data_IF_503608508477
#
_entry.id   IF_503608508477
#
_cell.length_a   1.000
_cell.length_b   1.000
_cell.length_c   1.000
_cell.angle_alpha   90.00
_cell.angle_beta   90.00
_cell.angle_gamma   90.00
#
_symmetry.space_group_name_H-M   'P 1'
#
loop_
_entity.id
_entity.type
_entity.pdbx_description
1 polymer ?
#
# COMPACT_ATOMS: atom_id res chain seq x y z
N UNK A 1 20.17 28.18 12.46
CA UNK A 1 18.73 29.50 12.24
C UNK A 1 17.63 28.99 11.50
N UNK A 2 17.39 27.56 11.43
CA UNK A 2 16.76 27.04 10.36
C UNK A 2 15.86 26.18 11.24
N UNK A 3 14.71 26.64 12.18
CA UNK A 3 13.56 25.69 12.98
C UNK A 3 12.29 26.60 13.12
N UNK A 4 12.40 27.74 12.92
CA UNK A 4 10.82 28.36 13.16
C UNK A 4 9.63 28.21 12.37
N UNK A 5 10.33 28.20 10.42
CA UNK A 5 9.16 27.76 9.28
C UNK A 5 8.45 26.31 9.70
N UNK A 6 9.23 24.92 9.98
CA UNK A 6 8.55 23.45 9.73
C UNK A 6 7.61 23.73 10.73
N UNK A 7 7.32 24.57 11.54
CA UNK A 7 5.96 24.48 12.74
C UNK A 7 5.26 25.21 12.75
N UNK A 8 5.15 26.52 11.55
CA UNK A 8 4.34 27.40 11.12
C UNK A 8 3.05 26.63 11.07
N UNK A 9 2.87 25.76 10.03
CA UNK A 9 1.27 25.22 9.22
C UNK A 9 0.78 24.65 11.09
N UNK A 10 1.43 24.20 11.75
CA UNK A 10 0.92 23.21 12.86
C UNK A 10 0.61 24.40 14.01
N UNK A 11 0.65 25.78 14.08
CA UNK A 11 0.17 26.70 14.65
C UNK A 11 -0.82 27.22 14.54
N UNK A 12 -0.68 27.41 13.26
CA UNK A 12 -2.27 27.82 12.50
C UNK A 12 -3.15 26.78 12.60
N UNK A 13 -2.90 25.71 12.47
CA UNK A 13 -4.14 24.87 12.82
C UNK A 13 -4.32 24.54 14.76
N UNK A 14 -3.48 24.93 15.48
CA UNK A 14 -3.88 25.08 16.69
C UNK A 14 -4.61 26.26 17.30
N UNK A 15 -4.40 27.37 16.51
CA UNK A 15 -5.31 28.36 16.30
C UNK A 15 -6.40 28.35 15.61
N UNK A 16 -6.56 27.31 14.80
CA UNK A 16 -7.73 27.31 14.52
C UNK A 16 -7.98 28.12 12.76
N UNK A 17 -6.57 28.68 12.47
CA UNK A 17 -6.84 29.36 11.34
C UNK A 17 -6.88 28.20 10.18
N UNK A 18 -6.21 27.16 10.04
CA UNK A 18 -5.99 26.41 9.50
C UNK A 18 -6.70 24.83 9.19
N UNK A 19 -7.33 24.52 8.49
CA UNK A 19 -8.17 23.24 8.99
C UNK A 19 -6.86 21.99 8.43
N UNK A 20 -7.10 20.75 9.41
CA UNK A 20 -6.53 19.74 9.77
C UNK A 20 -6.24 19.22 8.52
N UNK A 21 -6.93 19.28 7.47
CA UNK A 21 -6.47 18.84 5.66
C UNK A 21 -5.78 19.75 5.43
N UNK A 22 -5.48 21.07 5.17
CA UNK A 22 -4.44 21.47 5.07
C UNK A 22 -3.68 21.82 5.70
N UNK A 23 -3.37 21.70 7.33
CA UNK A 23 -2.34 21.48 7.96
C UNK A 23 -1.63 20.80 7.53
N UNK A 24 -2.23 18.84 7.44
CA UNK A 24 -1.68 17.67 7.31
C UNK A 24 -0.86 18.32 5.94
N UNK A 25 -1.63 18.63 4.58
CA UNK A 25 -1.04 18.78 3.69
C UNK A 25 0.45 19.82 3.18
N UNK A 26 0.10 20.82 4.31
CA UNK A 26 1.57 21.38 4.82
C UNK A 26 2.70 21.29 5.34
N UNK A 27 2.21 20.21 5.86
CA UNK A 27 3.35 19.40 6.75
C UNK A 27 4.25 18.41 5.87
N UNK A 28 3.12 17.58 6.23
CA UNK A 28 3.46 16.22 5.26
C UNK A 28 3.75 15.65 3.88
N UNK A 29 2.95 16.96 2.87
CA UNK A 29 2.68 16.91 1.24
C UNK A 29 1.38 16.14 1.05
N UNK A 30 0.89 15.09 1.84
CA UNK A 30 -0.12 14.43 1.77
C UNK A 30 -1.28 15.48 1.71
N UNK A 31 -1.88 14.79 0.63
CA UNK A 31 -3.66 15.80 -0.22
C UNK A 31 -4.11 14.23 0.62
N UNK A 32 -5.51 14.59 1.53
CA UNK A 32 -6.23 13.41 2.35
C UNK A 32 -7.77 14.41 1.96
N UNK A 33 -8.81 13.87 1.32
CA UNK A 33 -10.02 13.89 1.49
C UNK A 33 -10.88 13.64 2.74
N UNK A 34 -11.70 14.50 3.17
CA UNK A 34 -12.61 14.42 4.16
C UNK A 34 -13.38 12.94 4.31
N UNK A 35 -14.02 12.47 3.00
CA UNK A 35 -14.49 11.24 3.19
C UNK A 35 -13.58 9.69 3.49
N UNK A 36 -12.07 10.12 2.96
CA UNK A 36 -11.15 9.20 3.09
C UNK A 36 -10.66 9.03 4.87
N UNK A 37 -10.83 10.24 5.44
CA UNK A 37 -10.71 10.52 6.78
C UNK A 37 -12.02 9.82 7.54
N UNK A 38 -12.86 9.63 6.83
CA UNK A 38 -13.81 8.88 7.68
C UNK A 38 -13.36 7.04 7.73
N UNK A 39 -13.13 6.85 6.74
CA UNK A 39 -12.30 5.39 6.49
C UNK A 39 -11.34 4.99 7.54
N UNK A 40 -10.24 6.00 7.86
CA UNK A 40 -8.95 5.71 8.87
C UNK A 40 -9.76 6.33 10.12
N UNK A 41 -10.84 6.52 10.46
CA UNK A 41 -11.67 6.98 11.68
C UNK A 41 -12.34 5.75 12.31
N UNK A 42 -13.27 5.06 11.33
CA UNK A 42 -13.50 3.59 11.22
C UNK A 42 -12.44 2.62 11.61
N UNK A 43 -11.23 2.13 10.81
CA UNK A 43 -10.00 1.70 11.02
C UNK A 43 -9.86 1.43 12.50
N UNK A 44 -9.07 3.13 13.00
CA UNK A 44 -8.73 3.43 14.37
C UNK A 44 -9.59 3.05 15.28
N UNK A 45 -11.22 3.52 15.55
CA UNK A 45 -12.11 2.81 16.17
C UNK A 45 -12.18 1.38 15.99
N UNK A 46 -11.89 0.57 15.26
CA UNK A 46 -12.08 -0.97 15.08
C UNK A 46 -11.14 -2.14 15.59
N UNK A 47 -9.80 -0.98 15.50
CA UNK A 47 -8.56 -1.43 15.93
C UNK A 47 -7.86 -1.05 17.44
N UNK A 48 -9.05 -0.45 18.47
CA UNK A 48 -9.28 -0.39 19.68
C UNK A 48 -8.03 1.10 19.66
N UNK A 49 -7.34 2.04 18.42
CA UNK A 49 -6.75 3.05 18.71
C UNK A 49 -5.38 2.42 18.86
N UNK A 50 -4.09 3.33 18.59
CA UNK A 50 -2.78 3.00 18.35
C UNK A 50 -2.50 1.74 19.51
N UNK A 51 -1.40 0.41 18.79
CA UNK A 51 -1.38 -0.55 19.58
C UNK A 51 -0.35 -0.26 20.73
N UNK A 52 -0.93 -0.09 21.92
CA UNK A 52 0.69 0.22 22.96
C UNK A 52 0.32 -1.18 22.91
N UNK A 53 1.89 -1.80 22.12
CA UNK A 53 2.56 -2.79 22.66
C UNK A 53 3.42 -2.79 23.87
N UNK A 54 3.10 -2.50 24.66
CA UNK A 54 4.29 -2.07 25.49
C UNK A 54 5.59 -3.63 26.04
N UNK A 55 6.77 -3.16 26.12
CA UNK A 55 8.08 -3.85 25.88
C UNK A 55 8.21 -4.02 27.70
N UNK A 56 8.61 -5.31 27.83
CA UNK A 56 9.29 -5.09 29.39
C UNK A 56 10.12 -4.07 29.61
N UNK A 57 10.23 -3.81 30.88
CA UNK A 57 11.26 -2.63 31.63
C UNK A 57 12.52 -2.90 30.95
N UNK A 58 12.65 -4.61 31.20
CA UNK A 58 14.60 -4.71 31.11
C UNK A 58 14.77 -4.18 29.32
N UNK A 59 13.72 -4.71 28.26
CA UNK A 59 14.09 -4.33 26.98
C UNK A 59 14.34 -3.18 26.49
N UNK A 60 13.19 -1.95 27.26
CA UNK A 60 12.89 -0.61 26.90
C UNK A 60 14.32 0.01 27.95
N UNK A 61 14.94 -0.47 28.13
CA UNK A 61 15.77 0.40 29.12
C UNK A 61 17.19 -0.28 28.32
N UNK A 62 17.13 -1.49 27.79
CA UNK A 62 18.18 -1.79 26.78
C UNK A 62 18.29 -1.43 25.59
N UNK A 63 17.04 -1.48 25.08
CA UNK A 63 17.60 -0.04 23.79
C UNK A 63 17.35 1.42 23.61
N UNK A 64 16.87 1.80 25.23
CA UNK A 64 16.91 3.40 24.93
C UNK A 64 18.59 3.68 25.68
N UNK A 65 19.26 2.51 26.33
CA UNK A 65 20.65 2.75 26.67
C UNK A 65 21.35 2.76 25.14
N UNK A 66 21.03 2.35 23.99
CA UNK A 66 21.46 2.09 23.11
C UNK A 66 21.05 3.33 22.21
N UNK A 67 20.09 4.05 22.35
CA UNK A 67 19.81 5.36 21.63
C UNK A 67 18.37 4.71 20.82
N UNK A 68 17.80 4.09 21.07
CA UNK A 68 16.35 3.55 20.24
C UNK A 68 15.13 4.05 21.04
N UNK A 69 15.34 5.59 21.10
CA UNK A 69 13.93 5.91 21.79
C UNK A 69 12.73 5.70 21.22
N UNK A 70 11.23 5.41 21.77
CA UNK A 70 10.23 5.36 21.60
C UNK A 70 9.83 6.67 21.66
N UNK A 71 9.32 6.46 20.34
CA UNK A 71 8.80 8.26 19.87
C UNK A 71 7.05 7.89 19.85
N UNK A 72 5.99 8.24 20.50
CA UNK A 72 4.66 8.00 20.57
C UNK A 72 4.06 8.43 19.39
N UNK A 73 4.31 9.48 18.85
CA UNK A 73 3.84 10.34 18.06
C UNK A 73 4.63 10.12 16.82
N UNK A 74 5.52 9.03 16.42
CA UNK A 74 6.53 8.60 15.12
C UNK A 74 5.00 6.84 15.34
N UNK A 75 4.81 6.54 16.22
CA UNK A 75 3.63 4.94 16.15
C UNK A 75 2.36 5.65 15.49
N UNK A 76 1.68 6.86 16.05
CA UNK A 76 0.67 7.30 15.42
C UNK A 76 0.24 8.19 14.20
N UNK A 77 1.84 8.43 14.08
CA UNK A 77 1.77 8.97 12.36
C UNK A 77 2.25 7.47 11.29
N UNK A 78 3.06 6.54 11.81
CA UNK A 78 3.17 5.06 11.00
C UNK A 78 1.81 4.37 10.92
N UNK A 79 0.80 4.71 12.43
CA UNK A 79 -0.63 3.88 12.02
C UNK A 79 -1.59 4.72 10.85
N UNK A 80 -1.60 5.90 10.96
CA UNK A 80 -2.56 6.81 10.30
C UNK A 80 -1.81 6.47 9.01
N UNK A 81 -0.65 6.75 8.21
CA UNK A 81 -0.14 6.51 7.51
C UNK A 81 -0.81 5.23 6.55
N UNK A 82 -0.34 4.11 7.41
CA UNK A 82 -0.75 2.77 7.07
C UNK A 82 -2.31 2.96 6.43
N UNK A 83 -2.99 3.49 7.64
CA UNK A 83 -4.78 3.18 6.98
C UNK A 83 -5.18 4.12 6.38
N UNK A 84 -4.25 5.58 5.86
CA UNK A 84 -4.51 5.99 4.65
C UNK A 84 -4.20 5.77 3.51
N UNK A 85 -3.03 4.88 3.47
CA UNK A 85 -2.43 3.86 2.02
C UNK A 85 -3.49 3.10 2.09
N UNK A 86 -3.67 2.27 2.95
CA UNK A 86 -5.04 1.17 2.96
C UNK A 86 -6.13 1.52 2.63
N UNK A 87 -7.36 2.50 2.69
CA UNK A 87 -8.19 3.28 2.39
C UNK A 87 -7.99 4.14 1.12
N UNK A 88 -6.56 4.31 0.57
CA UNK A 88 -6.50 4.44 -0.84
C UNK A 88 -6.39 3.04 -2.13
N UNK A 89 -6.06 2.33 -1.35
CA UNK A 89 -6.19 0.93 -1.99
C UNK A 89 -7.41 0.24 -2.06
N UNK A 90 -8.41 0.56 -0.96
CA UNK A 90 -9.62 0.17 -1.08
C UNK A 90 -10.56 1.15 -2.14
N UNK A 91 -10.35 2.66 -2.47
CA UNK A 91 -11.09 2.97 -2.74
C UNK A 91 -10.88 3.15 -4.64
N UNK A 92 -9.26 2.34 -4.76
CA UNK A 92 -9.14 2.22 -5.93
C UNK A 92 -9.40 1.09 -6.52
N UNK A 93 -9.83 0.19 -5.26
CA UNK A 93 -10.08 -1.69 -5.94
C UNK A 93 -11.43 -1.64 -6.76
N UNK A 94 -11.05 -2.63 -7.53
CA UNK A 94 -12.75 -2.77 -8.40
C UNK A 94 -13.65 -4.02 -7.93
N UNK A 95 -14.69 -4.13 -7.56
CA UNK A 95 -15.45 -4.94 -7.44
C UNK A 95 -15.38 -5.93 -8.67
N UNK A 96 -15.69 -7.46 -8.41
CA UNK A 96 -16.35 -8.34 -9.36
C UNK A 96 -17.27 -7.93 -10.48
N UNK A 97 -17.72 -6.85 -10.64
CA UNK A 97 -18.70 -5.95 -11.37
C UNK A 97 -17.55 -5.23 -12.57
N UNK A 98 -16.86 -4.64 -11.97
CA UNK A 98 -16.03 -2.92 -12.53
C UNK A 98 -15.16 -4.27 -13.38
N UNK A 99 -14.72 -5.20 -12.55
CA UNK A 99 -13.61 -5.99 -13.21
C UNK A 99 -13.83 -7.34 -14.77
N UNK A 100 -15.37 -7.06 -14.48
CA UNK A 100 -16.10 -8.37 -15.24
C UNK A 100 -16.36 -7.13 -16.76
N UNK A 101 -16.48 -6.08 -16.34
CA UNK A 101 -16.68 -5.20 -17.53
C UNK A 101 -15.50 -4.49 -17.84
N UNK A 102 -14.35 -4.25 -17.32
CA UNK A 102 -13.30 -3.99 -18.12
C UNK A 102 -12.23 -4.52 -18.81
N UNK A 103 -12.38 -6.06 -18.28
CA UNK A 103 -12.28 -6.96 -19.26
C UNK A 103 -12.61 -7.78 -19.87
N UNK A 104 -14.59 -7.17 -20.16
CA UNK A 104 -15.08 -7.84 -21.32
C UNK A 104 -15.70 -9.52 -21.16
N UNK A 105 -15.63 -9.29 -20.04
CA UNK A 105 -15.96 -11.02 -19.08
C UNK A 105 -16.99 -10.88 -18.47
N UNK A 106 -18.08 -12.15 -18.39
CA UNK A 106 -18.72 -12.47 -17.39
C UNK A 106 -17.84 -12.48 -15.83
N UNK A 107 -18.90 -12.15 -14.94
CA UNK A 107 -18.89 -12.02 -13.40
C UNK A 107 -17.99 -13.59 -12.55
N UNK A 108 -19.09 -14.70 -13.89
CA UNK A 108 -18.70 -15.97 -13.27
C UNK A 108 -17.07 -16.16 -13.63
N UNK A 109 -16.76 -15.46 -14.97
CA UNK A 109 -15.32 -15.76 -15.17
C UNK A 109 -14.04 -14.92 -14.37
N UNK A 110 -14.59 -14.17 -13.74
CA UNK A 110 -13.62 -13.18 -12.77
C UNK A 110 -13.48 -14.36 -11.82
N UNK A 111 -14.48 -14.76 -11.16
CA UNK A 111 -14.67 -15.68 -9.66
C UNK A 111 -13.89 -16.89 -10.40
N UNK A 112 -13.97 -17.65 -11.36
CA UNK A 112 -12.69 -18.53 -11.95
C UNK A 112 -11.94 -18.19 -11.71
N UNK A 113 -11.11 -17.09 -12.45
CA UNK A 113 -9.98 -16.42 -12.01
C UNK A 113 -9.51 -16.26 -10.89
N UNK A 114 -10.33 -15.84 -10.11
CA UNK A 114 -9.82 -15.66 -8.35
C UNK A 114 -9.79 -17.17 -7.99
N UNK A 115 -10.64 -18.04 -8.16
CA UNK A 115 -10.32 -19.53 -7.61
C UNK A 115 -9.10 -20.02 -8.45
N UNK A 116 -8.41 -19.89 -9.26
CA UNK A 116 -7.79 -20.36 -10.09
C UNK A 116 -6.32 -19.35 -9.80
N UNK A 117 -6.70 -18.32 -8.57
CA UNK A 117 -4.93 -17.62 -8.56
C UNK A 117 -4.45 -16.99 -9.37
N UNK A 118 -5.14 -16.72 -10.55
CA UNK A 118 -5.02 -15.93 -11.40
C UNK A 118 -4.95 -14.56 -11.78
N UNK A 119 -6.13 -13.85 -10.54
CA UNK A 119 -6.27 -12.50 -10.27
C UNK A 119 -6.20 -12.74 -8.49
N UNK A 120 -5.71 -11.87 -8.00
CA UNK A 120 -5.69 -11.73 -6.72
C UNK A 120 -7.08 -10.93 -6.10
N UNK A 121 -7.52 -11.13 -5.18
CA UNK A 121 -8.72 -10.44 -4.36
C UNK A 121 -8.92 -10.80 -2.60
N UNK A 122 -9.30 -9.48 -2.30
CA UNK A 122 -9.55 -9.97 -0.55
C UNK A 122 -10.99 -9.46 -0.33
N UNK A 123 -11.43 -9.89 0.99
CA UNK A 123 -12.42 -9.05 1.44
C UNK A 123 -12.46 -8.00 1.85
N UNK A 124 -13.02 -7.05 2.34
CA UNK A 124 -13.21 -5.60 2.83
C UNK A 124 -14.75 -5.22 3.33
N UNK A 125 -14.93 -5.61 4.71
CA UNK A 125 -16.61 -6.27 4.84
C UNK A 125 -17.12 -7.54 4.13
N UNK A 126 -18.11 -6.75 3.51
CA UNK A 126 -18.95 -8.10 3.04
C UNK A 126 -18.41 -7.76 1.32
N UNK A 127 -17.14 -6.91 0.66
CA UNK A 127 -17.34 -6.69 -0.92
C UNK A 127 -16.04 -7.36 -0.78
N UNK A 128 -15.57 -7.88 -1.85
CA UNK A 128 -15.05 -8.87 -2.74
C UNK A 128 -14.09 -7.41 -3.69
N UNK A 129 -12.84 -7.10 -3.25
CA UNK A 129 -12.06 -5.88 -4.12
C UNK A 129 -11.29 -6.89 -4.81
N UNK A 130 -10.56 -6.24 -5.78
CA UNK A 130 -9.49 -6.41 -6.31
C UNK A 130 -8.62 -5.04 -6.56
N UNK A 131 -7.24 -5.05 -6.02
CA UNK A 131 -6.20 -4.10 -6.02
C UNK A 131 -5.64 -3.29 -7.73
N UNK A 132 -6.53 -2.31 -7.51
CA UNK A 132 -6.24 -1.58 -9.28
C UNK A 132 -4.76 -1.58 -10.18
N UNK A 133 -4.15 -1.87 -9.09
CA UNK A 133 -2.65 -2.33 -9.41
C UNK A 133 -1.97 -3.45 -10.21
N UNK A 134 -3.21 -4.70 -9.98
CA UNK A 134 -3.47 -5.49 -11.29
C UNK A 134 -3.75 -5.39 -12.75
N UNK A 135 -4.12 -4.20 -12.92
CA UNK A 135 -4.72 -3.80 -14.01
C UNK A 135 -4.26 -3.04 -14.92
N UNK A 136 -4.21 -3.12 -16.04
CA UNK A 136 -3.88 -1.58 -16.86
C UNK A 136 -4.79 -1.02 -17.86
N UNK A 137 -4.87 0.44 -18.66
CA UNK A 137 -5.83 0.50 -19.17
C UNK A 137 -6.35 -0.52 -20.26
N UNK A 138 -4.97 -1.79 -20.76
CA UNK A 138 -5.62 -2.50 -21.57
C UNK A 138 -6.43 -3.94 -21.41
N UNK A 139 -6.48 -3.77 -19.70
CA UNK A 139 -7.10 -4.70 -18.72
C UNK A 139 -6.20 -5.76 -18.00
N UNK A 140 -5.79 -6.71 -17.79
CA UNK A 140 -4.95 -7.30 -16.51
C UNK A 140 -3.09 -7.18 -17.05
N UNK A 141 -2.41 -6.23 -16.55
CA UNK A 141 -1.14 -6.35 -16.54
C UNK A 141 -0.22 -7.79 -17.04
N UNK A 142 0.50 -7.90 -18.35
CA UNK A 142 0.92 -9.03 -18.82
C UNK A 142 1.63 -10.17 -17.81
N UNK A 143 1.57 -11.25 -17.95
CA UNK A 143 2.06 -12.19 -16.94
C UNK A 143 1.57 -12.09 -15.60
N UNK A 144 0.62 -11.48 -14.57
CA UNK A 144 0.55 -11.09 -13.84
C UNK A 144 -0.33 -12.40 -12.49
N UNK A 145 -0.81 -13.50 -14.38
CA UNK A 145 -1.21 -14.67 -13.37
C UNK A 145 0.08 -15.15 -12.86
N UNK A 146 1.47 -15.29 -13.39
CA UNK A 146 2.23 -16.03 -12.69
C UNK A 146 3.21 -15.21 -11.02
N UNK A 147 2.70 -13.83 -11.44
CA UNK A 147 3.02 -12.99 -10.32
C UNK A 147 2.26 -13.16 -9.15
N UNK A 148 1.14 -13.36 -9.26
CA UNK A 148 0.24 -13.42 -8.61
C UNK A 148 0.58 -15.18 -7.80
N UNK A 149 0.43 -16.31 -8.73
CA UNK A 149 0.88 -17.74 -7.70
C UNK A 149 2.04 -17.51 -6.58
N UNK A 150 2.87 -16.29 -7.03
CA UNK A 150 4.06 -16.38 -5.87
C UNK A 150 3.75 -15.88 -4.89
N UNK A 151 2.35 -14.63 -4.56
CA UNK A 151 2.00 -14.30 -3.63
C UNK A 151 1.28 -15.11 -2.57
N UNK A 152 1.48 -14.83 -1.45
CA UNK A 152 0.95 -15.73 -0.16
C UNK A 152 -0.66 -15.48 -0.45
N UNK A 153 -1.38 -16.78 -0.06
CA UNK A 153 -2.50 -16.39 -0.31
C UNK A 153 -3.07 -15.06 0.84
N UNK A 154 -2.80 -15.58 2.02
CA UNK A 154 -3.61 -14.24 2.48
C UNK A 154 -2.90 -12.83 3.01
N UNK A 155 -1.68 -12.60 1.98
CA UNK A 155 -0.93 -11.65 2.10
C UNK A 155 -2.05 -10.30 2.45
N UNK A 156 -1.72 -9.62 2.53
CA UNK A 156 -2.02 -8.40 3.11
C UNK A 156 -2.09 -7.06 1.99
N UNK A 157 -3.48 -6.71 1.98
CA UNK A 157 -3.67 -5.82 0.80
C UNK A 157 -2.50 -4.98 0.31
N UNK A 158 -2.04 -4.02 1.53
CA UNK A 158 -0.77 -3.27 1.50
C UNK A 158 0.36 -3.43 1.18
N UNK A 159 0.47 -5.18 1.48
CA UNK A 159 1.89 -5.75 1.19
C UNK A 159 1.79 -6.29 -0.46
N UNK A 160 0.37 -6.32 -0.94
CA UNK A 160 0.70 -6.67 -2.56
C UNK A 160 0.83 -5.65 -2.62
N UNK A 161 -0.07 -4.53 -2.32
CA UNK A 161 0.20 -3.02 -3.30
C UNK A 161 1.56 -2.89 -3.07
N UNK A 162 2.43 -2.86 -2.28
CA UNK A 162 3.55 -2.24 -2.21
C UNK A 162 4.52 -3.62 -3.45
N UNK A 163 4.38 -4.57 -3.03
CA UNK A 163 5.37 -5.47 -4.02
C UNK A 163 4.68 -5.16 -5.57
N UNK A 164 3.65 -4.64 -5.85
CA UNK A 164 3.34 -4.32 -7.16
C UNK A 164 3.59 -3.13 -7.71
N UNK A 165 3.75 -1.95 -7.08
CA UNK A 165 3.77 -0.69 -7.21
C UNK A 165 5.03 0.62 -6.78
N UNK A 166 5.49 -0.02 -6.16
CA UNK A 166 6.99 0.04 -5.34
C UNK A 166 8.24 -0.15 -6.43
N UNK A 167 8.87 1.11 -6.83
CA UNK A 167 9.94 0.68 -7.64
C UNK A 167 10.89 0.31 -7.65
N UNK A 168 11.64 -1.07 -7.78
CA UNK A 168 12.75 -1.94 -7.54
C UNK A 168 14.12 -1.44 -8.58
N UNK A 169 15.27 -1.15 -7.48
CA UNK A 169 16.02 -0.82 -8.59
C UNK A 169 16.67 -1.64 -9.38
N UNK A 170 16.08 -3.15 -9.30
CA UNK A 170 17.02 -3.63 -10.39
C UNK A 170 16.19 -4.18 -11.55
N UNK A 171 15.15 -3.16 -11.40
CA UNK A 171 13.79 -3.38 -12.91
C UNK A 171 14.53 -2.05 -13.68
N UNK A 172 15.17 -1.80 -14.10
CA UNK A 172 15.81 -0.74 -14.58
C UNK A 172 15.76 -0.97 -16.47
N UNK A 173 14.98 -0.77 -17.00
CA UNK A 173 15.21 -0.57 -18.67
C UNK A 173 16.63 0.41 -19.20
N UNK A 174 17.30 0.05 -20.38
CA UNK A 174 18.68 1.07 -20.54
C UNK A 174 18.35 2.27 -20.24
N UNK A 175 18.86 2.73 -19.60
CA UNK A 175 19.02 4.17 -19.33
C UNK A 175 18.31 5.28 -18.29
N UNK A 176 16.78 3.84 -17.63
CA UNK A 176 16.02 4.75 -17.25
C UNK A 176 16.18 5.01 -16.03
N UNK A 177 14.81 5.20 -15.28
CA UNK A 177 14.62 4.89 -14.03
C UNK A 177 13.96 3.72 -13.38
N UNK A 178 14.32 3.28 -12.12
CA UNK A 178 13.88 2.10 -11.46
C UNK A 178 11.97 2.02 -11.73
N UNK A 179 11.76 0.99 -12.33
CA UNK A 179 10.19 0.42 -12.70
C UNK A 179 9.43 -0.26 -11.11
N UNK A 180 8.21 -0.14 -11.12
CA UNK A 180 7.41 -1.27 -10.33
C UNK A 180 7.22 -2.21 -11.65
N UNK A 181 6.52 -3.57 -10.71
CA UNK A 181 6.67 -4.87 -11.09
C UNK A 181 5.38 -4.27 -12.00
N UNK A 182 4.21 -3.74 -11.89
CA UNK A 182 3.08 -3.58 -12.37
C UNK A 182 3.71 -2.93 -14.16
N UNK A 183 4.39 -1.74 -13.34
CA UNK A 183 5.15 -0.90 -14.91
C UNK A 183 5.58 -1.77 -15.61
N UNK A 184 6.94 -2.50 -15.14
CA UNK A 184 7.53 -2.85 -16.73
C UNK A 184 7.07 -3.71 -16.72
N UNK A 185 6.08 -5.04 -16.42
CA UNK A 185 5.43 -5.82 -17.04
C UNK A 185 4.58 -5.34 -18.32
N UNK A 186 4.08 -3.80 -17.90
CA UNK A 186 3.09 -3.05 -18.71
C UNK A 186 3.36 -2.40 -19.79
N UNK A 187 5.31 -1.71 -20.04
CA UNK A 187 5.57 -1.28 -20.66
C UNK A 187 6.04 -2.00 -22.01
N UNK A 188 6.07 -2.92 -21.97
CA UNK A 188 6.41 -3.38 -23.16
C UNK A 188 6.93 -4.90 -23.06
N UNK A 189 6.98 -5.81 -24.11
CA UNK A 189 7.27 -7.35 -23.95
C UNK A 189 8.45 -7.38 -22.69
N UNK A 190 8.32 -8.85 -22.31
CA UNK A 190 9.61 -9.19 -21.57
C UNK A 190 10.33 -10.30 -21.94
N UNK A 191 11.22 -10.72 -22.02
CA UNK A 191 11.76 -11.59 -22.18
C UNK A 191 11.71 -12.91 -21.51
N UNK A 192 11.99 -14.16 -21.75
CA UNK A 192 12.13 -15.29 -20.18
C UNK A 192 12.51 -15.19 -18.91
N UNK A 193 14.14 -14.49 -19.40
CA UNK A 193 15.02 -14.20 -18.38
C UNK A 193 14.55 -12.89 -17.30
N UNK A 194 13.97 -12.01 -17.93
CA UNK A 194 13.27 -10.69 -17.87
C UNK A 194 11.80 -11.12 -16.36
N UNK A 195 11.08 -12.04 -17.03
CA UNK A 195 10.18 -12.62 -16.28
C UNK A 195 10.37 -13.21 -15.07
N UNK A 196 11.29 -14.30 -15.49
CA UNK A 196 12.09 -15.17 -13.97
C UNK A 196 12.75 -14.13 -13.28
N UNK A 197 13.52 -13.09 -13.37
CA UNK A 197 14.13 -12.34 -12.87
C UNK A 197 12.65 -11.47 -11.60
N UNK A 198 11.90 -11.16 -12.58
CA UNK A 198 10.60 -10.50 -12.09
C UNK A 198 10.07 -11.47 -10.57
N UNK A 199 9.99 -12.57 -11.27
CA UNK A 199 9.50 -13.23 -9.79
C UNK A 199 10.23 -13.80 -8.89
N UNK A 200 11.68 -13.76 -9.14
CA UNK A 200 12.66 -14.23 -8.33
C UNK A 200 12.03 -12.64 -7.03
N UNK A 201 12.49 -11.66 -7.54
CA UNK A 201 11.89 -10.10 -6.38
C UNK A 201 10.60 -10.57 -6.04
N UNK A 202 9.46 -10.86 -6.18
CA UNK A 202 8.35 -10.99 -5.99
C UNK A 202 8.36 -12.19 -4.73
N UNK A 203 9.27 -13.46 -4.85
CA UNK A 203 9.65 -14.68 -3.59
C UNK A 203 10.39 -13.67 -2.45
N UNK A 204 11.50 -12.69 -3.16
CA UNK A 204 12.26 -12.04 -2.21
C UNK A 204 11.38 -11.12 -1.27
N UNK A 205 10.42 -10.15 -2.30
CA UNK A 205 9.76 -9.40 -0.99
C UNK A 205 8.63 -10.22 -0.34
N UNK A 206 8.24 -11.57 -0.47
CA UNK A 206 7.16 -12.11 0.58
C UNK A 206 7.79 -12.87 1.71
N UNK A 207 9.04 -13.28 1.56
CA UNK A 207 9.80 -13.63 3.02
C UNK A 207 10.30 -12.22 3.09
N UNK A 208 10.60 -11.50 3.26
CA UNK A 208 11.22 -9.82 3.87
C UNK A 208 9.74 -9.60 5.00
N UNK A 209 8.39 -10.25 5.27
CA UNK A 209 7.44 -9.55 6.16
C UNK A 209 7.30 -10.69 6.79
N UNK A 210 8.19 -11.41 7.55
CA UNK A 210 7.99 -12.13 8.27
C UNK A 210 9.23 -11.64 10.12
#
# INVERSE_FOLDING_TARGET
MTSASSFEPIQRYLSGELGFEDALHAVTGLSVERSALVGVLETLAADGGVPNASLSYHDEKLLSDHGFHERPGAVAVMTVQRDVQLQQIISASLTVGEVAERLGVSTARVRQRIAARTLWSFLWGDRRLMPAAQFSPSGIVPHMDKVIARLRPDSHPLEVHKILTVPQPSLTRAGGNPQSIADFLTRAPVTDDELQHVLDLVDAASWSTV
#
